data_IF_521572471486
#
_entry.id   IF_521572471486
#
_cell.length_a   1.000
_cell.length_b   1.000
_cell.length_c   1.000
_cell.angle_alpha   90.00
_cell.angle_beta   90.00
_cell.angle_gamma   90.00
#
_symmetry.space_group_name_H-M   'P 1'
#
loop_
_entity.id
_entity.type
_entity.pdbx_description
1 polymer ?
#
# COMPACT_ATOMS: atom_id res chain seq x y z
N UNK A 1 27.51 -1.98 -15.19
CA UNK A 1 26.34 -1.56 -14.71
C UNK A 1 25.05 -2.10 -15.64
N UNK A 2 24.46 -3.17 -15.56
CA UNK A 2 23.29 -3.45 -16.03
C UNK A 2 22.48 -2.32 -15.46
N UNK A 3 22.06 -0.90 -16.28
CA UNK A 3 21.26 -0.23 -16.09
C UNK A 3 20.01 -0.93 -15.75
N UNK A 4 18.83 0.31 -15.04
CA UNK A 4 17.47 -0.62 -14.92
C UNK A 4 16.70 -0.74 -16.31
N UNK A 5 17.10 -1.31 -16.86
CA UNK A 5 16.79 -2.41 -17.99
C UNK A 5 16.20 -3.86 -17.46
N UNK A 6 15.01 -3.75 -16.83
CA UNK A 6 14.38 -4.95 -17.54
C UNK A 6 14.02 -5.67 -18.52
N UNK A 7 14.40 -7.32 -18.67
CA UNK A 7 14.14 -7.63 -19.98
C UNK A 7 13.83 -9.17 -19.90
N UNK A 8 13.00 -9.58 -20.76
CA UNK A 8 12.52 -10.86 -20.74
C UNK A 8 13.58 -12.04 -21.60
N UNK A 9 14.41 -12.70 -20.93
CA UNK A 9 15.28 -13.50 -22.06
C UNK A 9 14.48 -14.99 -22.41
N UNK A 10 14.43 -15.14 -23.36
CA UNK A 10 13.78 -16.09 -24.19
C UNK A 10 14.84 -17.40 -24.44
N UNK A 11 14.89 -18.53 -23.81
CA UNK A 11 15.50 -19.70 -23.78
C UNK A 11 14.33 -20.60 -24.67
N UNK A 12 14.73 -20.52 -26.32
CA UNK A 12 14.89 -22.18 -27.30
C UNK A 12 15.30 -23.23 -27.12
N UNK A 13 15.39 -24.28 -26.96
CA UNK A 13 15.81 -25.64 -27.38
C UNK A 13 15.10 -26.34 -28.32
N UNK A 14 15.80 -26.50 -29.40
CA UNK A 14 15.42 -27.33 -30.25
C UNK A 14 16.06 -28.69 -30.56
N UNK A 15 15.67 -29.66 -30.36
CA UNK A 15 16.41 -31.06 -30.17
C UNK A 15 15.67 -31.75 -31.53
N UNK A 16 16.59 -32.17 -32.41
CA UNK A 16 16.64 -33.20 -33.27
C UNK A 16 17.12 -34.16 -33.37
N UNK A 17 16.21 -35.81 -33.18
CA UNK A 17 16.52 -36.83 -33.13
C UNK A 17 15.23 -38.00 -33.71
N UNK A 18 16.42 -38.67 -35.12
CA UNK A 18 15.97 -39.75 -35.72
C UNK A 18 14.25 -39.19 -36.13
N UNK A 19 14.88 -38.33 -36.89
CA UNK A 19 13.46 -37.38 -37.95
C UNK A 19 12.11 -37.02 -37.07
N UNK A 20 12.57 -36.81 -36.25
CA UNK A 20 11.76 -35.45 -35.17
C UNK A 20 12.47 -34.79 -34.62
N UNK A 21 11.59 -33.88 -34.29
CA UNK A 21 12.29 -32.51 -33.93
C UNK A 21 10.92 -31.73 -32.69
N UNK A 22 12.08 -31.83 -32.01
CA UNK A 22 11.21 -31.13 -30.46
C UNK A 22 11.46 -29.88 -30.40
N UNK A 23 10.82 -28.88 -29.80
CA UNK A 23 11.15 -27.75 -29.39
C UNK A 23 10.39 -27.19 -28.15
N UNK A 24 11.58 -26.98 -26.91
CA UNK A 24 10.72 -26.56 -25.90
C UNK A 24 11.36 -24.70 -25.52
N UNK A 25 10.15 -23.87 -25.36
CA UNK A 25 10.61 -22.73 -25.31
C UNK A 25 10.26 -22.57 -23.73
N UNK A 26 11.41 -21.45 -22.81
CA UNK A 26 11.37 -20.99 -21.65
C UNK A 26 11.34 -19.78 -21.33
N UNK A 27 10.64 -18.50 -21.15
CA UNK A 27 10.73 -17.34 -20.76
C UNK A 27 11.36 -17.01 -19.42
N UNK A 28 12.59 -16.42 -18.98
CA UNK A 28 13.34 -15.76 -17.82
C UNK A 28 13.26 -14.17 -17.96
N UNK A 29 12.48 -13.95 -16.84
CA UNK A 29 12.86 -11.92 -16.57
C UNK A 29 13.99 -11.95 -15.93
N UNK A 30 14.71 -10.74 -16.41
CA UNK A 30 15.76 -9.93 -16.09
C UNK A 30 15.99 -8.57 -15.40
N UNK A 31 16.01 -8.65 -14.31
CA UNK A 31 15.62 -7.18 -13.81
C UNK A 31 14.40 -6.93 -12.92
N UNK A 32 14.48 -6.25 -11.77
CA UNK A 32 13.31 -5.74 -11.30
C UNK A 32 12.17 -4.75 -11.57
N UNK A 33 10.91 -4.78 -10.87
CA UNK A 33 10.12 -4.09 -11.99
C UNK A 33 9.48 -3.91 -10.46
N UNK A 34 9.64 -2.56 -10.31
CA UNK A 34 9.04 -1.28 -9.32
C UNK A 34 7.23 -1.72 -9.04
N UNK A 35 7.10 -2.05 -7.96
CA UNK A 35 5.40 -2.32 -7.76
C UNK A 35 4.69 -1.33 -8.26
N UNK A 36 3.33 -1.21 -7.99
CA UNK A 36 2.36 0.17 -8.93
C UNK A 36 1.04 -0.18 -7.76
N UNK A 37 0.75 1.62 -6.92
CA UNK A 37 -0.58 1.13 -6.85
C UNK A 37 -1.64 1.50 -8.07
N UNK A 38 -2.25 0.15 -8.15
CA UNK A 38 -3.68 0.28 -9.44
C UNK A 38 -4.14 1.17 -8.40
N UNK A 39 -5.55 0.93 -6.88
CA UNK A 39 -6.63 1.71 -7.21
C UNK A 39 -6.22 2.04 -5.45
N UNK A 40 -6.84 2.95 -4.73
CA UNK A 40 -7.06 3.08 -3.49
C UNK A 40 -8.45 3.34 -3.16
N UNK A 41 -8.48 2.40 -1.55
CA UNK A 41 -9.89 2.12 -1.04
C UNK A 41 -10.03 3.44 0.40
N UNK A 42 -10.20 4.51 -0.19
CA UNK A 42 -10.70 5.28 1.54
C UNK A 42 -11.81 6.38 0.88
N UNK A 43 -12.20 6.90 2.00
CA UNK A 43 -13.38 7.66 1.99
C UNK A 43 -12.89 8.84 1.88
N UNK A 44 -13.78 9.72 0.46
CA UNK A 44 -13.16 10.93 0.24
C UNK A 44 -13.30 11.85 1.81
N UNK A 45 -14.60 11.34 2.05
CA UNK A 45 -15.54 12.86 3.42
C UNK A 45 -15.18 11.48 4.96
N UNK A 46 -14.51 11.69 5.93
CA UNK A 46 -14.86 11.22 7.35
C UNK A 46 -15.37 12.27 8.02
N UNK A 47 -16.48 11.78 9.10
CA UNK A 47 -16.90 12.70 10.07
C UNK A 47 -16.29 12.63 11.17
N UNK A 48 -15.74 13.02 11.84
CA UNK A 48 -15.00 13.64 13.12
C UNK A 48 -15.46 13.38 14.29
N UNK A 49 -15.63 12.08 15.29
CA UNK A 49 -16.89 12.16 15.61
C UNK A 49 -16.53 13.30 17.22
N UNK A 50 -18.04 13.25 17.70
CA UNK A 50 -18.18 14.31 18.66
C UNK A 50 -17.58 13.72 20.69
N UNK A 51 -17.52 14.30 20.85
CA UNK A 51 -16.75 13.86 22.48
C UNK A 51 -15.19 13.20 22.73
N UNK A 52 -15.15 12.52 23.71
CA UNK A 52 -14.42 11.55 23.53
C UNK A 52 -13.95 10.18 23.31
N UNK A 53 -14.59 10.35 22.28
CA UNK A 53 -14.51 8.74 21.36
C UNK A 53 -14.01 8.48 20.27
N UNK A 54 -13.25 7.69 19.74
CA UNK A 54 -13.30 7.38 17.96
C UNK A 54 -14.14 6.34 17.45
N UNK A 55 -13.36 7.03 15.95
CA UNK A 55 -14.34 6.06 15.33
C UNK A 55 -13.35 5.38 14.18
N UNK A 56 -12.94 4.06 13.46
CA UNK A 56 -12.29 3.29 12.94
C UNK A 56 -12.89 3.94 11.33
N UNK A 57 -12.12 3.87 10.32
CA UNK A 57 -12.44 3.83 9.28
C UNK A 57 -11.07 3.19 8.39
N UNK A 58 -11.53 2.13 7.36
CA UNK A 58 -10.78 1.30 6.37
C UNK A 58 -10.53 2.07 5.30
N UNK A 59 -8.67 2.33 5.58
CA UNK A 59 -7.94 3.01 4.15
C UNK A 59 -7.27 1.64 3.83
N UNK A 60 -7.09 1.62 1.84
CA UNK A 60 -6.96 0.38 1.56
C UNK A 60 -5.79 0.82 0.18
N UNK A 61 -5.73 -0.13 -0.43
CA UNK A 61 -4.54 0.51 -1.39
C UNK A 61 -4.42 -1.00 -2.47
N UNK A 62 -4.86 -0.94 -3.60
CA UNK A 62 -4.27 -2.55 -4.19
C UNK A 62 -3.14 -2.28 -5.06
N UNK A 63 -2.11 -3.13 -4.90
CA UNK A 63 -0.66 -3.11 -5.25
C UNK A 63 -0.48 -4.43 -6.49
N UNK A 64 0.00 -3.47 -7.44
CA UNK A 64 0.39 -5.04 -8.65
C UNK A 64 2.20 -4.87 -8.44
N UNK A 65 2.43 -6.11 -8.57
CA UNK A 65 4.31 -6.45 -8.74
C UNK A 65 4.16 -7.44 -9.72
N UNK A 66 5.06 -7.11 -10.62
CA UNK A 66 4.92 -7.79 -12.22
C UNK A 66 5.79 -9.07 -11.34
N UNK A 67 6.62 -8.77 -10.66
CA UNK A 67 7.50 -10.08 -10.10
C UNK A 67 6.89 -10.75 -9.31
N UNK A 68 5.73 -10.68 -8.72
CA UNK A 68 4.57 -11.40 -7.71
C UNK A 68 4.60 -10.84 -6.44
N UNK A 69 3.20 -10.60 -6.36
CA UNK A 69 3.16 -10.30 -4.70
C UNK A 69 4.11 -10.12 -3.18
N UNK A 70 5.08 -11.23 -3.68
CA UNK A 70 5.95 -11.82 -2.63
C UNK A 70 7.06 -10.73 -2.74
N UNK A 71 7.32 -10.34 -3.95
CA UNK A 71 8.32 -9.27 -3.91
C UNK A 71 8.02 -7.99 -2.98
N UNK A 72 6.93 -7.22 -2.73
CA UNK A 72 6.36 -6.25 -2.12
C UNK A 72 6.99 -6.75 -0.56
N UNK A 73 7.53 -5.57 -0.67
CA UNK A 73 8.53 -5.45 0.86
C UNK A 73 6.87 -4.77 2.28
N UNK A 74 6.48 -3.31 1.62
CA UNK A 74 5.44 -2.45 2.15
C UNK A 74 4.99 -2.06 1.68
N UNK A 75 3.80 -1.16 2.09
CA UNK A 75 2.77 -0.90 1.55
C UNK A 75 2.44 0.47 2.53
N UNK A 76 2.14 1.73 2.37
CA UNK A 76 1.86 2.66 3.30
C UNK A 76 1.04 3.94 2.91
N UNK A 77 0.89 5.16 3.72
CA UNK A 77 1.01 6.76 2.75
C UNK A 77 1.25 7.43 3.90
N UNK A 78 1.56 8.66 3.32
CA UNK A 78 1.89 10.01 4.57
C UNK A 78 0.71 11.13 4.17
N UNK A 79 0.50 11.79 5.06
CA UNK A 79 -0.65 12.28 5.23
C UNK A 79 0.06 13.94 5.29
N UNK A 80 -1.08 14.65 4.61
CA UNK A 80 -0.79 16.24 4.97
C UNK A 80 -1.45 16.78 4.65
N UNK A 81 -1.38 18.09 5.44
CA UNK A 81 -2.68 18.83 6.05
C UNK A 81 -2.55 20.27 4.96
N UNK A 82 -3.94 20.49 3.83
CA UNK A 82 -3.57 21.42 3.10
C UNK A 82 -3.56 22.55 3.85
N UNK A 83 -4.36 22.33 4.39
CA UNK A 83 -4.91 24.57 4.95
C UNK A 83 -3.63 24.82 6.28
N UNK A 84 -3.33 23.45 6.97
CA UNK A 84 -2.52 23.88 7.98
C UNK A 84 -0.55 24.01 7.13
N UNK A 85 -0.60 23.31 6.27
CA UNK A 85 0.53 23.42 5.28
C UNK A 85 1.55 22.90 6.25
N UNK A 86 1.06 21.75 6.18
CA UNK A 86 2.00 20.98 7.36
C UNK A 86 1.72 19.21 7.47
N UNK A 87 3.06 18.42 7.02
CA UNK A 87 2.95 17.37 7.07
C UNK A 87 2.44 16.62 8.55
N UNK A 88 1.73 15.18 8.35
CA UNK A 88 1.11 14.52 9.67
C UNK A 88 2.41 13.71 10.30
N UNK A 89 1.91 12.86 11.35
CA UNK A 89 2.41 11.94 11.80
C UNK A 89 4.60 12.06 11.84
N UNK A 90 4.83 13.05 11.64
CA UNK A 90 6.04 14.00 11.37
C UNK A 90 6.90 13.43 10.10
N UNK A 91 5.48 13.27 9.21
CA UNK A 91 6.45 12.44 7.67
C UNK A 91 6.57 11.16 7.84
N UNK A 92 6.31 10.13 9.18
CA UNK A 92 6.57 8.62 9.14
C UNK A 92 5.18 7.95 8.15
N UNK A 93 5.59 7.13 7.59
CA UNK A 93 4.59 6.21 6.65
C UNK A 93 3.22 5.93 7.89
N UNK A 94 2.15 5.68 7.55
CA UNK A 94 0.93 5.03 8.30
C UNK A 94 0.86 3.59 7.45
N UNK A 95 1.60 2.45 7.32
CA UNK A 95 1.65 1.56 6.94
C UNK A 95 0.17 0.33 6.86
N UNK A 96 -0.13 -0.43 5.41
CA UNK A 96 -0.97 -1.10 5.33
C UNK A 96 -0.88 -2.68 5.06
N UNK A 97 -1.44 -3.57 5.74
CA UNK A 97 -1.13 -5.05 5.53
C UNK A 97 -1.82 -5.28 4.67
N UNK A 98 -1.57 -6.61 4.60
CA UNK A 98 -2.20 -7.97 3.36
C UNK A 98 -2.39 -9.27 4.12
N UNK A 99 -2.15 -9.41 5.16
CA UNK A 99 -2.23 -10.53 5.89
C UNK A 99 -3.91 -11.01 6.75
N UNK A 100 -5.02 -10.92 5.80
CA UNK A 100 -6.04 -11.33 6.05
C UNK A 100 -6.49 -11.70 7.76
N UNK A 101 -6.13 -11.28 8.63
CA UNK A 101 -5.57 -11.35 9.90
C UNK A 101 -7.00 -10.04 10.55
N UNK A 102 -7.52 -11.10 11.78
CA UNK A 102 -8.05 -10.19 12.75
C UNK A 102 -7.12 -9.48 14.08
N UNK A 103 -5.87 -10.17 14.15
CA UNK A 103 -4.98 -9.66 15.06
C UNK A 103 -5.16 -7.98 15.38
N UNK A 104 -5.37 -7.40 17.01
CA UNK A 104 -4.72 -6.30 17.23
C UNK A 104 -3.72 -5.71 16.81
N UNK A 105 -3.40 -4.65 15.74
CA UNK A 105 -2.40 -4.11 16.16
C UNK A 105 -1.83 -3.03 16.56
N UNK A 106 -2.98 -2.26 16.90
CA UNK A 106 -3.14 -1.09 18.16
C UNK A 106 -4.21 -1.76 19.12
N UNK A 107 -3.94 -1.18 19.96
CA UNK A 107 -5.21 -1.23 21.44
C UNK A 107 -5.42 -0.16 21.36
N UNK A 108 -7.07 0.37 21.50
CA UNK A 108 -8.33 -0.75 22.10
C UNK A 108 -8.21 -1.89 20.89
N UNK A 109 -8.82 -1.86 19.70
CA UNK A 109 -9.33 -2.98 18.80
C UNK A 109 -8.80 -2.75 17.66
N UNK A 110 -7.65 -1.85 17.03
CA UNK A 110 -7.25 -1.75 16.05
C UNK A 110 -6.34 -2.67 15.33
N UNK A 111 -6.89 -3.60 13.73
CA UNK A 111 -7.07 -4.39 13.14
C UNK A 111 -6.41 -3.73 11.73
N UNK A 112 -6.07 -4.63 10.62
CA UNK A 112 -5.65 -4.42 9.59
C UNK A 112 -7.04 -3.94 8.70
N UNK A 113 -8.27 -4.78 8.87
CA UNK A 113 -9.18 -4.88 8.55
C UNK A 113 -9.10 -5.50 6.78
N UNK A 114 -7.69 -6.42 6.12
CA UNK A 114 -7.48 -6.96 5.55
C UNK A 114 -8.68 -8.01 5.83
N UNK A 115 -8.93 -8.75 4.88
CA UNK A 115 -9.74 -10.04 4.61
C UNK A 115 -9.48 -11.32 4.34
N UNK A 116 -8.21 -11.35 3.33
CA UNK A 116 -7.74 -12.05 2.46
C UNK A 116 -6.14 -11.86 2.37
N UNK A 117 -5.53 -12.20 3.36
CA UNK A 117 -4.20 -12.33 2.87
C UNK A 117 -3.42 -13.14 1.74
N UNK A 118 -2.33 -12.17 1.11
CA UNK A 118 -1.65 -12.12 -0.15
C UNK A 118 -2.61 -12.03 -1.67
N UNK A 119 -3.33 -11.55 -1.27
CA UNK A 119 -3.88 -10.57 -2.63
C UNK A 119 -4.19 -9.63 -2.97
N UNK A 120 -3.05 -8.81 -2.79
CA UNK A 120 -2.38 -7.81 -3.01
C UNK A 120 -3.22 -6.42 -2.55
N UNK A 121 -4.23 -6.73 -1.75
CA UNK A 121 -4.97 -5.12 -1.09
C UNK A 121 -5.07 -5.41 0.25
N UNK A 122 -3.83 -3.81 0.41
CA UNK A 122 -3.01 -3.76 1.58
C UNK A 122 -4.21 -2.90 1.96
N UNK A 123 -4.23 -3.16 3.48
CA UNK A 123 -5.19 -2.25 4.32
C UNK A 123 -5.00 -1.79 5.78
N UNK A 124 -5.64 -0.87 6.22
CA UNK A 124 -5.41 -0.79 7.76
C UNK A 124 -6.66 0.25 8.18
N UNK A 125 -7.15 0.15 9.63
CA UNK A 125 -8.19 0.52 10.38
C UNK A 125 -7.74 1.80 11.03
N UNK A 126 -7.52 2.93 10.28
CA UNK A 126 -7.01 4.07 10.91
C UNK A 126 -8.03 4.72 12.02
N UNK A 127 -7.71 5.43 13.45
CA UNK A 127 -8.80 5.57 13.80
C UNK A 127 -8.67 7.39 14.45
N UNK A 128 -9.68 7.71 13.79
CA UNK A 128 -10.20 9.15 14.22
C UNK A 128 -11.03 9.36 15.30
N UNK A 129 -9.82 10.52 16.33
CA UNK A 129 -10.19 10.57 17.69
C UNK A 129 -11.33 12.22 17.22
N UNK A 130 -12.23 11.98 18.28
CA UNK A 130 -13.03 13.02 18.49
C UNK A 130 -12.84 14.20 19.40
N UNK A 131 -13.27 15.46 18.92
CA UNK A 131 -12.74 16.65 19.45
C UNK A 131 -13.04 16.59 21.31
N UNK A 132 -13.72 15.78 21.56
CA UNK A 132 -14.26 15.80 23.46
C UNK A 132 -12.82 14.89 24.28
N UNK A 133 -11.62 14.76 23.43
CA UNK A 133 -10.62 14.40 24.29
C UNK A 133 -9.52 15.67 24.34
N UNK A 134 -9.18 15.14 26.01
CA UNK A 134 -8.60 16.21 26.58
C UNK A 134 -7.14 16.45 26.23
N UNK A 135 -6.68 15.47 25.90
CA UNK A 135 -5.12 14.89 25.18
C UNK A 135 -5.29 16.10 23.50
N UNK A 136 -4.75 16.95 23.16
CA UNK A 136 -4.90 17.42 21.92
C UNK A 136 -4.40 16.21 21.02
N UNK A 137 -3.07 15.40 21.21
CA UNK A 137 -2.72 14.45 20.61
C UNK A 137 -3.42 13.15 20.14
N UNK A 138 -5.29 13.41 20.52
CA UNK A 138 -5.75 12.43 20.57
C UNK A 138 -7.05 12.72 20.44
N UNK A 139 -6.85 14.16 19.81
CA UNK A 139 -8.08 14.76 18.64
C UNK A 139 -7.72 14.97 17.19
N UNK A 140 -7.75 14.30 16.37
CA UNK A 140 -8.28 14.20 14.90
C UNK A 140 -8.09 15.65 14.53
N UNK A 141 -7.20 16.35 14.09
CA UNK A 141 -7.08 17.43 13.16
C UNK A 141 -8.31 17.39 11.75
N UNK A 142 -9.39 18.29 11.65
CA UNK A 142 -10.42 18.78 10.55
C UNK A 142 -9.62 19.47 9.92
N UNK A 143 -10.09 19.40 8.50
CA UNK A 143 -10.09 20.12 7.13
C UNK A 143 -9.26 18.92 6.03
N UNK A 144 -8.78 19.69 5.20
CA UNK A 144 -8.47 18.77 3.75
C UNK A 144 -7.53 18.23 3.91
N UNK A 145 -6.89 16.80 3.40
CA UNK A 145 -5.51 15.81 3.73
C UNK A 145 -5.51 15.42 2.52
N UNK A 146 -4.07 15.22 1.83
CA UNK A 146 -3.66 14.85 0.91
C UNK A 146 -3.01 13.64 1.29
N UNK A 147 -3.51 11.91 1.18
CA UNK A 147 -2.83 11.24 1.84
C UNK A 147 -1.55 10.39 0.28
N UNK A 148 -0.45 10.10 0.26
CA UNK A 148 0.28 10.06 -0.72
C UNK A 148 0.96 8.44 -0.21
N UNK A 149 0.30 7.22 -1.23
CA UNK A 149 0.40 6.27 -1.04
C UNK A 149 1.97 5.81 -2.09
N UNK A 150 2.58 4.59 -1.36
CA UNK A 150 3.65 4.67 -2.11
C UNK A 150 3.68 2.80 -1.39
N UNK A 151 4.12 1.90 -2.32
CA UNK A 151 5.08 0.60 -1.74
C UNK A 151 6.01 0.24 -2.45
N UNK A 152 7.11 -0.18 -1.69
CA UNK A 152 8.62 -0.23 -1.82
C UNK A 152 8.55 -2.05 -1.98
N UNK A 153 9.53 -1.90 -2.79
CA UNK A 153 9.64 -3.76 -3.06
C UNK A 153 10.78 -4.40 -2.13
N UNK A 154 11.78 -5.44 -2.22
CA UNK A 154 12.86 -6.16 -1.57
C UNK A 154 13.78 -5.72 -1.86
N UNK A 155 13.57 -4.95 -3.13
CA UNK A 155 15.13 -4.40 -4.05
C UNK A 155 15.29 -2.88 -3.49
N UNK A 156 14.73 -2.53 -2.21
CA UNK A 156 14.26 -1.17 -1.99
C UNK A 156 13.86 -0.39 -3.03
N UNK A 157 13.58 -0.39 -3.99
CA UNK A 157 12.46 0.18 -4.89
C UNK A 157 11.32 0.78 -5.05
N UNK A 158 10.63 1.82 -5.02
CA UNK A 158 9.87 2.37 -4.85
C UNK A 158 8.62 2.55 -5.82
N UNK A 159 7.58 2.55 -6.23
CA UNK A 159 6.70 2.71 -6.34
C UNK A 159 6.09 4.14 -6.66
N UNK A 160 5.86 4.72 -8.11
CA UNK A 160 5.40 6.46 -8.49
C UNK A 160 3.72 6.56 -7.19
N UNK A 161 4.15 7.81 -6.68
CA UNK A 161 3.10 8.17 -5.63
C UNK A 161 1.64 7.99 -6.15
N UNK A 162 1.13 7.77 -5.33
CA UNK A 162 -0.90 7.54 -5.73
C UNK A 162 -1.36 8.75 -4.74
N UNK A 163 -2.15 9.66 -4.90
CA UNK A 163 -2.49 10.89 -4.01
C UNK A 163 -4.17 10.38 -4.23
N UNK A 164 -4.88 10.55 -3.07
CA UNK A 164 -6.34 10.53 -2.80
C UNK A 164 -6.11 12.14 -1.70
N UNK A 165 -7.12 12.51 -1.91
CA UNK A 165 -7.80 13.72 -1.26
C UNK A 165 -9.14 13.17 0.01
N UNK A 166 -8.99 13.90 1.34
CA UNK A 166 -9.65 13.58 1.97
C UNK A 166 -10.39 14.74 2.70
N UNK A 167 -11.22 14.52 3.42
CA UNK A 167 -11.98 15.65 4.01
C UNK A 167 -12.25 15.30 5.48
N UNK A 168 -11.92 15.43 5.96
CA UNK A 168 -12.09 15.54 7.93
C UNK A 168 -13.00 16.16 8.48
N UNK A 169 -14.37 16.25 8.49
CA UNK A 169 -15.20 17.62 9.51
C UNK A 169 -16.05 16.71 10.43
#
# INVERSE_FOLDING_TARGET
TLGDDSGSVYLNVLAVYIGKIEQQSSSFRIGNIIPRIININADSVITRPSGATLSLHLVGAEVFDADGLNNVKWVGFTSFHIEGDSIMNDGNYIYLYDDGSSDVIYLPDITSGDILGGDGIYSFKIPVFGSGNTDLNYQTKTGTFRWDFVAQDKNDEYSLNASHEVVIQ
#
